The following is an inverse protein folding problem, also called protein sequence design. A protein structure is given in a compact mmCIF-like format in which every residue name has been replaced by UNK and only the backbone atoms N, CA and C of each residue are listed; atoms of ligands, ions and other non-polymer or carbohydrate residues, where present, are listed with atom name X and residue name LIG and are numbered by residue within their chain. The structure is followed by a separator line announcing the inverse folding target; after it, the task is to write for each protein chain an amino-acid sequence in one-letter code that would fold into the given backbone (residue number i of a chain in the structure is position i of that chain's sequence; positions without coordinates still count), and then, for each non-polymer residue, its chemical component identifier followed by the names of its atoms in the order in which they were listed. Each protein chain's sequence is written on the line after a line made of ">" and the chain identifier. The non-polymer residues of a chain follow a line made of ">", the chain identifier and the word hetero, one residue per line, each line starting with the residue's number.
data_IF_342847688576
#
_entry.id   IF_342847688576
#
_cell.length_a   1.000
_cell.length_b   1.000
_cell.length_c   1.000
_cell.angle_alpha   90.00
_cell.angle_beta   90.00
_cell.angle_gamma   90.00
#
_symmetry.space_group_name_H-M   'P 1'
#
loop_
_entity.id
_entity.type
_entity.pdbx_description
1 polymer ?
#
# COMPACT_ATOMS: atom_id res chain seq x y z
N UNK A 1 -48.47 40.04 17.94
CA UNK A 1 -48.42 40.43 16.44
C UNK A 1 -47.23 41.33 16.59
N UNK A 2 -45.76 40.81 15.91
CA UNK A 2 -44.67 41.14 16.03
C UNK A 2 -43.92 40.56 14.72
N UNK A 3 -43.33 41.92 14.20
CA UNK A 3 -42.59 42.11 12.59
C UNK A 3 -41.57 41.47 12.07
N UNK A 4 -41.11 40.90 11.41
CA UNK A 4 -39.86 40.44 10.73
C UNK A 4 -39.22 41.73 10.44
N UNK A 5 -38.34 41.47 10.85
CA UNK A 5 -37.03 42.40 9.93
C UNK A 5 -35.70 41.81 8.95
N UNK A 6 -35.55 41.88 7.80
CA UNK A 6 -34.90 40.92 6.92
C UNK A 6 -33.29 42.43 7.34
N UNK A 7 -32.36 41.56 7.66
CA UNK A 7 -31.14 42.45 7.32
C UNK A 7 -30.31 41.72 5.92
N UNK A 8 -30.31 42.55 4.89
CA UNK A 8 -29.61 42.64 3.52
C UNK A 8 -28.69 42.73 4.54
N UNK A 9 -27.70 41.51 4.21
CA UNK A 9 -26.23 41.98 4.23
C UNK A 9 -25.46 41.36 2.79
N UNK A 10 -24.17 42.30 2.57
CA UNK A 10 -23.45 42.95 0.85
C UNK A 10 -22.79 41.43 0.53
N UNK A 11 -22.77 41.63 -0.71
CA UNK A 11 -21.99 40.15 -1.81
C UNK A 11 -20.52 39.81 -1.15
N UNK A 12 -20.21 38.51 -1.51
CA UNK A 12 -19.38 38.13 -0.94
C UNK A 12 -18.19 38.58 -2.16
N UNK A 13 -16.98 38.76 -1.73
CA UNK A 13 -15.70 39.12 -2.29
C UNK A 13 -15.19 38.41 -2.55
N UNK A 14 -14.60 38.06 -4.16
CA UNK A 14 -14.04 37.26 -4.92
C UNK A 14 -12.91 36.50 -3.80
N UNK A 15 -13.07 35.13 -3.80
CA UNK A 15 -11.68 34.45 -3.47
C UNK A 15 -11.08 33.71 -4.85
N UNK A 16 -10.29 35.06 -4.87
CA UNK A 16 -9.01 34.47 -6.15
C UNK A 16 -7.37 34.74 -5.19
N UNK A 17 -6.63 33.79 -4.88
CA UNK A 17 -5.53 34.22 -4.61
C UNK A 17 -5.63 33.70 -3.08
N UNK A 18 -5.97 32.34 -2.84
CA UNK A 18 -4.59 31.49 -2.02
C UNK A 18 -3.70 30.80 -2.55
N UNK A 19 -2.54 30.95 -1.47
CA UNK A 19 -1.12 30.28 -2.41
C UNK A 19 -1.29 28.98 -2.31
N UNK A 20 -0.99 27.67 -3.59
CA UNK A 20 -1.78 26.73 -3.81
C UNK A 20 -0.78 25.67 -3.14
N UNK A 21 -0.67 26.32 -1.99
CA UNK A 21 -0.15 25.25 -0.33
C UNK A 21 -1.20 24.49 0.01
N UNK A 22 -1.54 23.47 0.45
CA UNK A 22 -2.06 22.93 0.99
C UNK A 22 -3.96 22.31 0.52
N UNK A 23 -3.73 21.97 -0.47
CA UNK A 23 -5.13 21.19 -0.99
C UNK A 23 -5.55 20.24 0.02
N UNK A 24 -6.60 20.43 1.10
CA UNK A 24 -7.25 19.43 2.01
C UNK A 24 -8.39 19.34 1.51
N UNK A 25 -8.68 17.92 0.94
CA UNK A 25 -10.71 17.87 1.12
C UNK A 25 -10.88 17.62 1.88
N UNK A 26 -12.20 18.37 2.13
CA UNK A 26 -13.45 18.19 2.95
C UNK A 26 -14.34 17.22 2.74
N UNK A 27 -13.99 15.96 2.94
CA UNK A 27 -15.28 15.08 2.89
C UNK A 27 -16.06 15.26 3.79
N UNK A 28 -17.22 15.61 3.13
CA UNK A 28 -18.87 15.94 3.58
C UNK A 28 -19.18 14.68 3.81
N UNK A 29 -19.65 13.98 5.35
CA UNK A 29 -20.38 13.63 5.63
C UNK A 29 -20.04 12.74 7.44
N UNK A 30 -21.07 13.92 8.22
CA UNK A 30 -20.79 13.39 9.37
C UNK A 30 -21.23 12.43 9.63
N UNK A 31 -20.78 10.91 10.27
CA UNK A 31 -21.21 9.79 11.23
C UNK A 31 -20.79 9.65 12.70
N UNK A 32 -21.50 10.41 13.37
CA UNK A 32 -21.52 10.56 14.40
C UNK A 32 -21.65 9.08 15.05
N UNK A 33 -20.34 8.50 15.46
CA UNK A 33 -20.01 7.14 16.17
C UNK A 33 -19.17 8.03 18.03
N UNK A 34 -20.44 8.08 18.78
CA UNK A 34 -19.40 8.39 20.11
C UNK A 34 -18.87 6.74 20.85
N UNK A 35 -17.74 6.85 20.41
CA UNK A 35 -17.08 5.97 21.53
C UNK A 35 -16.50 7.02 22.97
N UNK A 36 -16.73 6.75 24.18
CA UNK A 36 -16.35 6.77 25.41
C UNK A 36 -14.82 6.17 25.51
N UNK A 37 -13.45 6.91 25.43
CA UNK A 37 -12.14 6.40 25.23
C UNK A 37 -11.74 7.30 26.73
N UNK A 38 -11.34 5.59 27.59
CA UNK A 38 -11.00 6.17 28.34
C UNK A 38 -9.60 6.21 28.85
N UNK A 39 -9.23 7.69 29.17
CA UNK A 39 -7.70 8.17 29.51
C UNK A 39 -6.90 6.96 30.31
N UNK A 40 -6.07 6.54 29.95
CA UNK A 40 -4.86 6.19 30.87
C UNK A 40 -3.59 6.49 30.08
N UNK A 41 -2.37 6.83 30.96
CA UNK A 41 -0.87 7.38 30.32
C UNK A 41 -0.17 5.81 30.21
N UNK A 42 1.35 6.42 29.14
CA UNK A 42 1.95 5.89 28.85
C UNK A 42 2.33 4.41 28.17
N UNK A 43 2.25 5.01 26.62
CA UNK A 43 2.42 3.89 25.11
C UNK A 43 3.50 4.83 24.43
N UNK A 44 3.63 5.93 24.61
CA UNK A 44 4.65 7.08 23.73
C UNK A 44 6.09 7.05 23.40
N UNK A 45 6.61 6.06 24.50
CA UNK A 45 8.39 5.41 24.08
C UNK A 45 8.34 4.44 23.49
N UNK A 46 7.33 3.51 23.08
CA UNK A 46 7.84 2.18 23.27
C UNK A 46 6.78 2.25 21.79
N UNK A 47 5.90 2.77 21.28
CA UNK A 47 5.90 3.27 20.08
C UNK A 47 6.50 3.97 19.19
N UNK A 48 7.14 4.91 19.87
CA UNK A 48 8.41 5.33 19.10
C UNK A 48 9.42 4.75 19.02
N UNK A 49 10.11 4.30 20.03
CA UNK A 49 11.06 2.82 19.76
C UNK A 49 10.54 2.06 18.41
N UNK A 50 9.51 1.63 18.31
CA UNK A 50 8.95 0.43 17.51
C UNK A 50 9.32 1.36 15.78
N UNK A 51 8.50 2.19 16.40
CA UNK A 51 8.35 3.36 14.71
C UNK A 51 9.81 3.72 14.48
N UNK A 52 10.63 3.96 15.05
CA UNK A 52 12.32 4.31 14.88
C UNK A 52 13.00 2.92 14.29
N UNK A 53 12.48 1.54 14.53
CA UNK A 53 13.30 0.12 14.01
C UNK A 53 12.79 0.40 12.71
N UNK A 54 11.39 0.67 12.92
CA UNK A 54 10.43 0.51 11.14
C UNK A 54 11.28 1.46 10.16
N UNK A 55 10.92 2.33 10.64
CA UNK A 55 11.43 3.49 9.57
C UNK A 55 12.94 3.52 8.99
N UNK A 56 13.88 2.55 10.11
CA UNK A 56 15.56 2.16 9.46
C UNK A 56 15.49 1.94 8.58
N UNK A 57 14.72 1.09 7.78
CA UNK A 57 14.56 0.05 7.06
C UNK A 57 14.19 0.62 5.52
N UNK A 58 14.60 0.58 4.53
CA UNK A 58 14.71 1.40 2.99
C UNK A 58 13.45 0.88 2.12
N UNK A 59 11.92 1.03 3.10
CA UNK A 59 10.78 -0.11 2.12
C UNK A 59 10.88 0.73 0.58
N UNK A 60 10.60 -0.30 -0.31
CA UNK A 60 10.47 0.00 -1.63
C UNK A 60 9.38 -0.39 -2.47
N UNK A 61 9.41 -0.03 -3.49
CA UNK A 61 7.90 -0.68 -4.89
C UNK A 61 9.47 -0.80 -5.99
N UNK A 62 8.78 -1.91 -6.54
CA UNK A 62 8.83 -1.93 -7.69
C UNK A 62 8.63 -0.88 -9.07
N UNK A 63 8.98 -1.03 -9.83
CA UNK A 63 8.35 -0.17 -11.75
C UNK A 63 7.31 -0.39 -11.77
N UNK A 64 6.31 0.54 -12.10
CA UNK A 64 4.94 0.22 -12.61
C UNK A 64 3.92 0.51 -11.09
N UNK A 65 4.14 0.43 -9.81
CA UNK A 65 3.38 0.69 -9.30
C UNK A 65 2.98 2.53 -9.07
N UNK A 66 1.60 2.13 -9.10
CA UNK A 66 0.94 3.51 -9.33
C UNK A 66 0.86 4.71 -8.24
N UNK A 67 1.41 5.82 -7.99
CA UNK A 67 0.92 6.88 -6.89
C UNK A 67 -0.32 7.78 -6.98
N UNK A 68 -0.88 7.99 -5.85
CA UNK A 68 -2.33 8.81 -6.11
C UNK A 68 -1.15 10.22 -5.99
N UNK A 69 -1.37 10.85 -7.33
CA UNK A 69 -0.88 12.34 -6.99
C UNK A 69 -2.54 13.49 -7.82
N UNK A 70 -1.73 14.53 -7.63
CA UNK A 70 -2.75 15.39 -8.05
C UNK A 70 -2.97 15.66 -9.64
N UNK A 71 -2.08 15.10 -10.48
CA UNK A 71 -2.23 14.61 -11.69
C UNK A 71 -2.85 13.46 -12.20
N UNK A 72 -3.47 12.24 -11.07
CA UNK A 72 -3.86 11.37 -11.50
C UNK A 72 -3.04 9.84 -10.98
N UNK A 73 -2.74 9.04 -11.32
CA UNK A 73 -2.01 7.63 -11.28
C UNK A 73 -0.66 8.11 -12.11
N UNK A 74 0.30 8.15 -11.31
CA UNK A 74 1.63 8.00 -11.70
C UNK A 74 2.44 7.04 -11.27
N UNK A 75 3.32 6.16 -11.97
CA UNK A 75 4.17 5.29 -11.88
C UNK A 75 5.34 5.71 -10.91
N UNK A 76 5.70 5.11 -9.88
CA UNK A 76 6.46 5.84 -9.02
C UNK A 76 8.05 5.90 -9.25
N UNK A 77 8.30 4.60 -10.34
CA UNK A 77 9.71 5.53 -10.91
C UNK A 77 9.78 6.63 -11.97
N UNK A 78 8.55 6.92 -12.21
CA UNK A 78 8.03 8.95 -12.89
C UNK A 78 7.90 9.69 -12.09
N UNK A 79 8.04 9.47 -10.88
CA UNK A 79 7.79 10.60 -9.44
C UNK A 79 8.92 11.55 -9.44
N UNK A 80 8.44 12.64 -9.39
CA UNK A 80 10.03 13.55 -9.40
C UNK A 80 9.81 14.79 -8.25
N UNK A 81 10.77 15.00 -7.84
CA UNK A 81 10.77 16.30 -6.63
C UNK A 81 9.99 17.81 -7.30
N UNK A 82 9.11 17.75 -5.89
CA UNK A 82 7.82 18.79 -6.21
C UNK A 82 6.72 18.02 -6.60
N UNK A 83 6.31 16.56 -7.68
CA UNK A 83 4.87 16.80 -7.70
C UNK A 83 4.38 16.30 -6.24
N UNK A 84 3.35 16.88 -6.45
CA UNK A 84 2.44 16.50 -5.33
C UNK A 84 1.36 15.03 -5.38
N UNK A 85 1.78 14.45 -3.92
CA UNK A 85 1.09 13.17 -3.97
C UNK A 85 0.31 13.07 -2.77
N UNK A 86 -1.14 12.22 -2.68
CA UNK A 86 -1.70 12.15 -2.00
C UNK A 86 -1.20 11.49 -0.40
N UNK A 87 -1.73 12.28 0.49
CA UNK A 87 -1.26 12.14 1.74
C UNK A 87 -1.90 12.29 3.25
N UNK A 88 -1.57 11.81 4.33
CA UNK A 88 -2.65 12.11 5.37
C UNK A 88 -1.99 12.21 6.41
N UNK A 89 -2.24 13.02 7.77
CA UNK A 89 -1.46 12.88 8.77
C UNK A 89 -1.22 11.72 9.40
N UNK A 90 0.02 11.59 10.32
CA UNK A 90 0.92 10.16 10.69
C UNK A 90 0.03 10.12 11.78
N UNK A 91 -0.88 10.77 12.87
CA UNK A 91 -1.56 10.10 13.84
C UNK A 91 -3.19 9.72 13.26
N UNK A 92 -3.35 9.16 12.01
CA UNK A 92 -4.56 9.02 11.29
C UNK A 92 -6.02 9.63 11.75
N UNK A 93 -5.50 10.74 11.95
CA UNK A 93 -6.72 12.02 12.31
C UNK A 93 -6.32 13.04 11.28
N UNK A 94 -7.26 13.28 10.64
CA UNK A 94 -7.78 14.60 9.49
C UNK A 94 -8.09 14.05 8.19
N UNK A 95 -7.71 15.21 7.63
CA UNK A 95 -8.28 15.02 6.18
C UNK A 95 -7.12 14.61 5.46
N UNK A 96 -6.88 14.24 3.97
CA UNK A 96 -6.73 13.63 2.85
C UNK A 96 -6.42 15.09 2.16
N UNK A 97 -4.76 15.05 1.88
CA UNK A 97 -4.05 16.58 1.24
C UNK A 97 -2.94 16.39 0.21
N UNK A 98 -2.81 16.85 -0.40
CA UNK A 98 -1.75 16.89 -1.64
C UNK A 98 -0.13 17.19 -0.85
N UNK A 99 0.96 16.68 -0.66
CA UNK A 99 2.16 17.52 0.00
C UNK A 99 3.04 16.92 -1.35
N UNK A 100 4.01 17.64 -1.33
CA UNK A 100 5.68 17.93 -2.32
C UNK A 100 6.46 16.47 -2.03
N UNK A 101 6.81 15.91 -3.39
CA UNK A 101 7.84 15.00 -2.87
C UNK A 101 9.33 15.62 -2.45
N UNK A 102 10.22 15.26 -2.02
CA UNK A 102 11.37 16.05 -1.17
C UNK A 102 12.51 15.60 -1.60
N UNK A 103 12.23 14.18 -2.32
CA UNK A 103 13.38 13.21 -2.32
C UNK A 103 13.42 12.50 -3.18
N UNK A 104 13.96 11.57 -4.07
CA UNK A 104 13.55 10.36 -4.36
C UNK A 104 14.61 9.16 -4.46
N UNK A 105 14.91 8.19 -4.59
CA UNK A 105 15.49 7.16 -4.57
C UNK A 105 15.36 6.16 -5.12
N UNK A 106 16.15 5.40 -5.71
CA UNK A 106 16.24 4.06 -6.16
C UNK A 106 17.46 3.15 -5.86
N UNK A 107 17.28 1.42 -5.84
CA UNK A 107 17.93 0.42 -5.63
C UNK A 107 17.68 -0.46 -6.48
N UNK A 108 18.91 -1.13 -7.11
CA UNK A 108 19.11 -1.94 -8.04
C UNK A 108 18.69 -3.34 -7.91
N UNK A 109 18.91 -3.61 -6.52
CA UNK A 109 18.75 -5.68 -6.33
C UNK A 109 18.03 -5.17 -4.75
N UNK A 110 16.83 -4.93 -5.16
CA UNK A 110 15.75 -5.67 -3.52
C UNK A 110 15.26 -6.50 -3.71
N UNK A 111 14.75 -7.35 -2.87
CA UNK A 111 13.75 -9.00 -2.53
C UNK A 111 12.49 -8.08 -2.91
N UNK A 112 11.73 -8.62 -3.72
CA UNK A 112 10.28 -8.13 -3.73
C UNK A 112 9.45 -9.21 -2.78
N UNK A 113 8.21 -9.59 -2.69
CA UNK A 113 6.78 -10.02 -1.93
C UNK A 113 6.08 -9.45 -2.67
N UNK A 114 5.15 -10.48 -2.44
CA UNK A 114 3.22 -10.13 -2.91
C UNK A 114 2.69 -10.07 -1.90
N UNK A 115 2.08 -8.70 -1.59
CA UNK A 115 0.55 -8.81 -0.51
C UNK A 115 -0.58 -9.23 -1.94
N UNK A 116 -1.33 -10.05 -1.14
CA UNK A 116 -2.19 -10.52 -1.89
C UNK A 116 -3.80 -9.73 -0.94
N UNK A 117 -4.52 -9.20 -1.18
CA UNK A 117 -5.87 -8.88 0.01
C UNK A 117 -7.30 -8.72 -1.50
N UNK A 118 -7.92 -8.42 -0.47
CA UNK A 118 -9.27 -8.89 -0.93
C UNK A 118 -9.70 -6.79 -0.52
N UNK A 119 -10.62 -5.99 -1.51
CA UNK A 119 -10.87 -4.90 -1.45
C UNK A 119 -12.64 -5.16 -0.88
N UNK A 120 -13.06 -4.36 0.68
CA UNK A 120 -14.03 -5.01 1.30
C UNK A 120 -14.60 -3.46 1.28
N UNK A 121 -15.99 -3.77 1.70
CA UNK A 121 -17.01 -2.61 1.89
C UNK A 121 -16.62 -2.00 3.42
N UNK A 122 -16.55 -0.47 3.66
CA UNK A 122 -16.49 -0.18 5.21
C UNK A 122 -17.76 -1.23 5.86
N UNK A 123 -18.64 -1.39 5.42
CA UNK A 123 -20.20 -1.38 6.06
C UNK A 123 -19.90 -3.02 6.06
N UNK A 124 -18.98 -4.00 5.24
CA UNK A 124 -19.09 -5.27 5.54
C UNK A 124 -18.99 -6.05 6.71
N UNK A 125 -19.89 -6.55 7.21
CA UNK A 125 -19.38 -7.52 8.75
C UNK A 125 -18.49 -8.98 8.56
N UNK A 126 -17.42 -8.45 8.77
CA UNK A 126 -16.00 -9.26 8.44
C UNK A 126 -16.36 -10.78 9.14
N UNK A 127 -17.11 -10.66 10.23
CA UNK A 127 -17.38 -12.14 10.81
C UNK A 127 -18.10 -13.09 10.03
N UNK A 128 -18.72 -12.76 8.84
CA UNK A 128 -19.28 -13.53 7.54
C UNK A 128 -18.38 -13.78 6.72
N UNK A 129 -17.35 -13.51 6.29
CA UNK A 129 -16.41 -13.32 5.33
C UNK A 129 -15.37 -15.07 5.56
N UNK A 130 -16.21 -15.65 5.52
CA UNK A 130 -15.55 -17.03 5.31
C UNK A 130 -15.29 -17.85 4.17
N UNK A 131 -14.52 -18.82 4.11
CA UNK A 131 -13.78 -19.27 2.59
C UNK A 131 -14.93 -18.96 1.54
N UNK A 132 -16.17 -19.43 1.67
CA UNK A 132 -16.73 -19.33 0.18
C UNK A 132 -17.26 -18.16 -0.11
N UNK A 133 -17.25 -16.90 1.05
CA UNK A 133 -17.57 -15.88 0.56
C UNK A 133 -16.25 -15.09 -0.18
N UNK A 134 -15.31 -15.13 0.60
CA UNK A 134 -13.66 -14.93 -0.30
C UNK A 134 -13.51 -15.65 -1.63
N UNK A 135 -14.15 -16.51 -1.91
CA UNK A 135 -14.04 -17.17 -2.97
C UNK A 135 -14.83 -16.36 -3.89
N UNK A 136 -15.78 -16.24 -3.51
CA UNK A 136 -17.02 -15.07 -4.31
C UNK A 136 -16.30 -13.80 -4.79
N UNK A 137 -15.75 -12.97 -4.00
CA UNK A 137 -15.18 -12.09 -4.01
C UNK A 137 -14.11 -12.27 -5.03
N UNK A 138 -13.44 -13.52 -4.74
CA UNK A 138 -12.41 -13.25 -5.97
C UNK A 138 -12.28 -13.45 -7.46
N UNK A 139 -13.74 -14.47 -7.33
CA UNK A 139 -14.71 -14.32 -8.89
C UNK A 139 -15.35 -13.48 -9.47
N UNK A 140 -15.39 -12.36 -8.29
CA UNK A 140 -15.40 -10.90 -8.59
C UNK A 140 -14.63 -10.17 -8.71
N UNK A 141 -13.17 -10.23 -8.79
CA UNK A 141 -12.11 -9.21 -9.27
C UNK A 141 -11.81 -8.53 -7.74
N UNK A 142 -12.32 -8.72 -6.66
CA UNK A 142 -12.21 -7.86 -5.43
C UNK A 142 -10.69 -8.82 -4.68
N UNK A 143 -9.87 -9.25 -4.94
CA UNK A 143 -8.79 -10.07 -4.36
C UNK A 143 -7.59 -9.26 -5.76
N UNK A 144 -7.02 -8.40 -4.76
CA UNK A 144 -6.05 -8.03 -5.60
C UNK A 144 -4.75 -8.22 -5.54
N UNK A 145 -3.31 -8.36 -6.08
CA UNK A 145 -1.95 -8.49 -5.56
C UNK A 145 -1.30 -7.10 -5.69
N UNK A 146 -0.12 -7.00 -4.53
CA UNK A 146 0.86 -5.75 -5.03
C UNK A 146 2.36 -6.18 -4.86
N UNK A 147 2.98 -6.24 -5.67
CA UNK A 147 4.69 -6.16 -5.50
C UNK A 147 5.06 -5.18 -4.62
N UNK A 148 6.02 -5.36 -3.70
CA UNK A 148 6.66 -4.69 -2.62
C UNK A 148 7.77 -5.10 -2.03
N UNK A 149 9.01 -4.51 -1.56
CA UNK A 149 10.23 -4.67 -0.42
C UNK A 149 9.46 -4.99 0.80
N UNK A 150 9.80 -6.52 1.35
CA UNK A 150 9.31 -7.07 2.55
C UNK A 150 9.50 -6.27 4.02
N UNK A 151 10.43 -5.69 3.78
CA UNK A 151 10.38 -4.42 4.85
C UNK A 151 9.39 -2.68 4.68
N UNK A 152 8.59 -3.15 3.97
CA UNK A 152 7.53 -1.95 3.56
C UNK A 152 6.62 -1.78 4.75
N UNK A 153 6.13 -0.68 5.30
CA UNK A 153 4.98 -0.24 6.36
C UNK A 153 4.23 0.06 5.24
N UNK A 154 2.82 -0.35 6.39
CA UNK A 154 1.16 -0.43 5.66
C UNK A 154 0.75 0.48 7.18
N UNK A 155 0.09 0.87 7.05
CA UNK A 155 -1.16 1.43 8.20
C UNK A 155 -2.08 0.68 8.18
N UNK A 156 -1.75 -0.18 9.52
CA UNK A 156 -2.61 -1.25 10.19
C UNK A 156 -3.66 -0.94 11.04
N UNK A 157 -5.08 -0.88 10.70
CA UNK A 157 -5.90 -0.64 11.79
C UNK A 157 -5.84 -1.27 13.24
N UNK A 158 -6.26 -0.54 14.00
CA UNK A 158 -5.35 -1.07 15.46
C UNK A 158 -4.04 -1.34 15.85
N UNK A 159 -3.05 -1.38 14.93
CA UNK A 159 -1.71 -1.87 15.05
C UNK A 159 -0.77 -0.64 14.80
N UNK A 160 -1.45 0.16 14.07
CA UNK A 160 -0.28 1.52 12.96
C UNK A 160 0.64 0.95 12.03
N UNK A 161 1.45 1.21 11.93
CA UNK A 161 2.88 1.24 10.81
C UNK A 161 3.53 -0.26 11.21
N UNK A 162 2.87 -0.91 9.93
CA UNK A 162 3.51 -2.39 10.49
C UNK A 162 4.34 -2.98 9.19
N UNK A 163 4.96 -3.70 9.21
CA UNK A 163 5.80 -4.36 7.82
C UNK A 163 5.16 -5.45 7.28
N UNK A 164 5.27 -5.62 5.68
CA UNK A 164 5.02 -6.08 4.93
C UNK A 164 5.06 -7.45 5.06
N UNK A 165 6.39 -7.92 6.06
CA UNK A 165 6.58 -9.09 5.84
C UNK A 165 6.59 -9.72 7.63
N UNK A 166 5.11 -8.67 8.28
CA UNK A 166 4.99 -9.11 9.39
C UNK A 166 3.49 -8.80 9.61
N UNK A 167 3.20 -8.67 8.10
CA UNK A 167 1.18 -8.79 8.29
C UNK A 167 1.00 -10.37 7.94
N UNK A 168 -0.55 -10.40 8.34
CA UNK A 168 -1.41 -11.30 9.03
C UNK A 168 -2.62 -11.36 8.30
N UNK A 169 -3.25 -12.39 7.90
CA UNK A 169 -4.31 -13.08 7.31
C UNK A 169 -5.10 -12.65 8.01
N UNK A 170 -6.27 -11.44 7.41
CA UNK A 170 -7.43 -10.86 8.23
C UNK A 170 -6.68 -9.50 9.00
N UNK A 171 -5.59 -9.05 8.90
CA UNK A 171 -5.54 -7.62 9.32
C UNK A 171 -6.22 -7.04 7.84
N UNK A 172 -6.38 -5.34 8.79
CA UNK A 172 -7.03 -4.73 7.67
C UNK A 172 -6.00 -3.60 7.43
N UNK A 173 -5.34 -2.99 5.94
CA UNK A 173 -5.09 -1.88 5.63
C UNK A 173 -6.15 -0.93 5.10
N UNK A 174 -5.58 0.69 5.95
CA UNK A 174 -6.52 1.41 5.49
C UNK A 174 -6.31 1.71 4.07
N UNK A 175 -7.42 2.63 3.84
CA UNK A 175 -7.23 2.79 2.07
C UNK A 175 -7.72 4.42 1.71
N UNK A 176 -7.19 5.24 1.01
CA UNK A 176 -7.70 6.44 0.93
C UNK A 176 -9.26 6.62 0.44
N UNK A 177 -9.97 5.78 0.20
CA UNK A 177 -11.72 5.72 0.09
C UNK A 177 -11.89 5.12 1.61
N UNK A 178 -12.36 5.96 2.40
CA UNK A 178 -13.37 5.94 3.67
C UNK A 178 -14.22 4.09 3.60
N UNK A 179 -14.84 4.53 2.31
CA UNK A 179 -15.77 3.05 2.21
C UNK A 179 -15.27 1.95 1.56
N UNK A 180 -13.91 1.99 2.00
CA UNK A 180 -13.42 0.52 1.19
C UNK A 180 -11.81 0.39 2.03
N UNK A 181 -11.65 -0.63 2.97
CA UNK A 181 -10.18 -1.53 3.29
C UNK A 181 -9.82 -2.85 2.39
N UNK A 182 -8.53 -2.45 2.59
CA UNK A 182 -8.13 -4.06 2.23
C UNK A 182 -7.58 -5.24 3.41
N UNK A 183 -8.58 -6.15 2.79
CA UNK A 183 -8.37 -7.13 4.34
C UNK A 183 -6.91 -7.84 3.96
N UNK A 184 -6.31 -7.81 3.98
CA UNK A 184 -4.84 -8.59 4.17
C UNK A 184 -5.31 -10.40 3.63
N UNK A 185 -5.08 -10.93 2.73
CA UNK A 185 -5.21 -12.85 2.70
C UNK A 185 -3.85 -13.34 2.78
N UNK A 186 -2.86 -13.08 1.86
CA UNK A 186 -1.80 -13.51 2.01
C UNK A 186 -0.70 -12.64 1.85
N UNK A 187 0.82 -12.97 2.52
CA UNK A 187 1.92 -12.55 1.89
C UNK A 187 2.96 -13.43 1.83
N UNK A 188 3.76 -13.23 0.82
CA UNK A 188 4.75 -14.23 0.23
C UNK A 188 5.97 -13.69 -0.63
N UNK A 189 7.17 -14.20 -0.24
CA UNK A 189 8.41 -13.98 -1.16
C UNK A 189 7.84 -14.19 -2.61
N UNK A 190 8.10 -13.81 -3.46
CA UNK A 190 8.53 -13.66 -5.20
C UNK A 190 9.77 -14.65 -5.02
N UNK A 191 10.18 -15.73 -5.81
CA UNK A 191 10.88 -16.35 -5.97
C UNK A 191 11.44 -16.60 -7.60
N UNK A 192 12.43 -16.65 -7.47
CA UNK A 192 12.90 -16.75 -9.29
C UNK A 192 13.31 -17.89 -9.68
N UNK A 193 13.14 -17.92 -10.92
CA UNK A 193 12.64 -19.04 -12.07
C UNK A 193 14.21 -18.97 -12.69
N UNK A 194 13.98 -20.05 -13.78
CA UNK A 194 15.24 -20.20 -14.29
C UNK A 194 15.14 -19.27 -15.48
N UNK A 195 13.59 -19.07 -15.68
CA UNK A 195 13.76 -18.20 -17.17
C UNK A 195 13.98 -16.62 -16.30
N UNK A 196 14.96 -15.77 -17.17
CA UNK A 196 15.41 -14.41 -16.64
C UNK A 196 13.73 -13.32 -16.74
N UNK A 197 13.74 -12.30 -15.68
CA UNK A 197 12.73 -11.68 -15.52
C UNK A 197 11.19 -12.18 -15.50
N UNK A 198 11.57 -13.42 -14.70
CA UNK A 198 10.07 -14.13 -14.72
C UNK A 198 10.24 -14.49 -13.24
N UNK A 199 9.19 -14.09 -12.14
CA UNK A 199 9.38 -14.91 -10.92
C UNK A 199 7.75 -15.52 -10.69
N UNK A 200 8.44 -16.55 -9.65
CA UNK A 200 7.10 -17.22 -9.22
C UNK A 200 6.49 -16.53 -7.94
N UNK A 201 5.20 -17.08 -7.48
CA UNK A 201 4.85 -16.30 -6.44
C UNK A 201 4.04 -17.52 -6.01
N UNK A 202 3.35 -17.83 -5.03
CA UNK A 202 2.86 -19.27 -4.35
C UNK A 202 1.29 -18.35 -4.42
N UNK A 203 0.47 -19.55 -5.22
CA UNK A 203 -0.91 -19.21 -5.96
C UNK A 203 -1.16 -19.51 -4.60
N UNK A 204 -2.54 -18.36 -4.78
CA UNK A 204 -3.49 -18.10 -3.30
C UNK A 204 -4.17 -19.41 -3.05
N UNK A 205 -4.96 -20.32 -3.95
CA UNK A 205 -4.86 -21.70 -3.90
C UNK A 205 -4.97 -22.56 -3.03
N UNK A 206 -3.08 -22.31 -2.66
CA UNK A 206 -2.36 -23.12 -1.76
C UNK A 206 -3.24 -23.11 -0.14
N UNK A 207 -3.56 -21.57 -0.25
CA UNK A 207 -4.67 -21.42 1.11
C UNK A 207 -5.87 -21.93 1.60
N UNK A 208 -6.49 -22.04 0.54
CA UNK A 208 -7.49 -22.72 0.20
C UNK A 208 -8.09 -24.17 0.22
N UNK A 209 -6.38 -24.57 -0.63
CA UNK A 209 -6.33 -26.07 -0.24
C UNK A 209 -5.87 -27.18 1.09
N UNK A 210 -4.79 -26.33 1.20
CA UNK A 210 -4.38 -26.50 2.82
C UNK A 210 -5.38 -26.63 3.78
N UNK A 211 -6.47 -25.58 3.97
CA UNK A 211 -7.20 -25.43 5.06
C UNK A 211 -8.25 -26.95 4.57
N UNK A 212 -8.47 -27.37 3.39
CA UNK A 212 -9.51 -28.12 2.68
C UNK A 212 -8.51 -29.66 3.79
N UNK A 213 -7.35 -29.86 3.40
CA UNK A 213 -6.53 -31.35 3.93
C UNK A 213 -6.63 -31.39 5.23
N UNK A 214 -6.65 -30.03 5.78
CA UNK A 214 -5.71 -29.87 7.26
C UNK A 214 -4.00 -30.27 7.26
N UNK A 215 -3.77 -29.70 6.36
CA UNK A 215 -2.26 -30.15 5.89
C UNK A 215 -1.63 -28.49 5.74
N UNK A 216 -0.21 -28.72 6.28
CA UNK A 216 0.41 -27.17 5.76
C UNK A 216 0.45 -26.84 4.57
N UNK A 217 1.13 -25.24 5.10
CA UNK A 217 0.89 -24.63 3.40
C UNK A 217 2.10 -24.81 2.92
N UNK A 218 3.16 -25.62 3.63
CA UNK A 218 4.69 -25.53 3.32
C UNK A 218 4.61 -27.60 2.37
N UNK A 219 3.49 -28.12 2.13
CA UNK A 219 3.08 -29.19 1.55
C UNK A 219 2.10 -29.10 0.12
N UNK A 220 1.54 -28.05 -0.22
CA UNK A 220 0.81 -27.29 -1.58
C UNK A 220 1.39 -25.96 -2.00
N UNK A 221 2.17 -26.99 -3.22
CA UNK A 221 3.12 -25.49 -3.98
C UNK A 221 2.76 -25.47 -5.50
N UNK A 222 1.79 -24.51 -5.20
CA UNK A 222 1.16 -24.26 -6.81
C UNK A 222 1.31 -22.93 -6.61
N UNK A 223 2.14 -22.07 -7.68
CA UNK A 223 2.15 -21.00 -8.48
C UNK A 223 1.78 -20.36 -9.39
N UNK A 224 2.12 -19.39 -9.41
CA UNK A 224 1.65 -18.56 -10.47
C UNK A 224 2.79 -17.47 -11.14
N UNK A 225 3.44 -17.36 -12.42
CA UNK A 225 4.57 -16.96 -12.70
C UNK A 225 3.92 -15.42 -13.47
N UNK A 226 5.07 -14.57 -13.22
CA UNK A 226 5.23 -13.24 -13.17
C UNK A 226 5.99 -13.02 -14.04
N UNK A 227 5.69 -11.74 -15.27
CA UNK A 227 7.06 -11.96 -16.23
C UNK A 227 7.16 -10.34 -15.84
N UNK A 228 8.13 -9.66 -15.93
CA UNK A 228 8.75 -8.15 -15.18
C UNK A 228 9.39 -8.09 -16.43
N UNK A 229 9.07 -6.73 -17.16
CA UNK A 229 9.75 -5.61 -17.74
C UNK A 229 10.26 -4.13 -16.97
N UNK A 230 10.63 -3.28 -18.04
CA UNK A 230 10.92 -1.84 -17.54
C UNK A 230 9.72 -1.08 -16.92
N UNK A 231 8.20 -1.61 -17.08
CA UNK A 231 7.43 -0.66 -16.74
C UNK A 231 7.41 -1.40 -15.30
N UNK A 232 7.78 -2.41 -14.85
CA UNK A 232 7.55 -3.17 -13.57
C UNK A 232 6.54 -4.76 -14.36
N UNK A 233 5.58 -5.34 -13.80
CA UNK A 233 5.18 -6.60 -14.23
C UNK A 233 4.47 -6.50 -14.93
N UNK A 234 4.62 -7.18 -16.16
CA UNK A 234 3.73 -7.35 -17.93
C UNK A 234 3.11 -8.21 -17.78
N UNK A 235 3.26 -8.95 -17.32
CA UNK A 235 2.25 -10.00 -17.57
C UNK A 235 2.13 -11.70 -16.88
N UNK A 236 1.22 -12.22 -16.85
CA UNK A 236 0.91 -13.79 -16.12
C UNK A 236 1.71 -14.34 -17.16
N UNK A 237 2.25 -15.72 -17.28
CA UNK A 237 2.77 -16.47 -17.85
C UNK A 237 2.76 -17.84 -17.85
N UNK A 238 1.81 -18.25 -16.54
CA UNK A 238 1.97 -19.48 -15.61
C UNK A 238 0.61 -19.23 -14.65
N UNK A 239 -0.61 -19.75 -14.47
CA UNK A 239 -1.33 -19.52 -13.42
C UNK A 239 -1.63 -21.07 -12.87
N UNK A 240 -1.18 -21.30 -11.39
CA UNK A 240 -1.89 -22.06 -10.38
C UNK A 240 -1.78 -23.51 -11.05
N UNK A 241 -0.16 -23.82 -11.06
CA UNK A 241 0.43 -25.18 -11.54
C UNK A 241 1.57 -25.25 -10.38
N UNK A 242 1.94 -26.81 -10.25
CA UNK A 242 3.30 -26.57 -9.72
C UNK A 242 4.16 -26.16 -10.93
N UNK A 243 5.32 -26.46 -10.07
CA UNK A 243 7.02 -26.50 -11.08
C UNK A 243 7.41 -27.79 -11.76
N UNK A 244 8.06 -28.03 -12.54
CA UNK A 244 7.96 -27.17 -13.65
C UNK A 244 6.52 -26.38 -14.27
N UNK A 245 6.42 -25.32 -14.72
CA UNK A 245 5.76 -24.67 -15.99
C UNK A 245 6.56 -25.15 -17.30
N UNK A 246 5.15 -25.19 -18.06
CA UNK A 246 5.42 -25.13 -19.96
C UNK A 246 5.26 -23.87 -20.22
N UNK A 247 6.57 -23.06 -20.37
CA UNK A 247 6.50 -21.72 -21.26
C UNK A 247 7.17 -21.74 -22.26
N UNK A 248 6.49 -21.54 -23.17
CA UNK A 248 6.67 -21.32 -25.00
C UNK A 248 7.98 -22.84 -25.60
N UNK A 249 7.23 -23.47 -25.09
CA UNK A 249 7.74 -25.21 -25.09
C UNK A 249 9.14 -25.45 -23.95
N UNK A 250 9.53 -24.58 -23.48
CA UNK A 250 10.49 -24.75 -22.38
C UNK A 250 10.19 -24.88 -20.98
N UNK A 251 10.15 -25.85 -20.23
CA UNK A 251 10.45 -25.93 -18.69
C UNK A 251 11.39 -24.90 -18.04
N UNK A 252 10.42 -24.26 -17.20
CA UNK A 252 10.99 -22.96 -16.21
C UNK A 252 10.31 -23.57 -15.17
N UNK A 253 11.49 -23.79 -14.14
CA UNK A 253 11.55 -24.03 -12.90
C UNK A 253 11.39 -22.73 -11.99
N UNK A 254 10.69 -22.81 -10.59
CA UNK A 254 10.75 -22.44 -9.65
C UNK A 254 11.89 -22.51 -8.74
N UNK A 255 12.79 -21.66 -8.30
CA UNK A 255 14.24 -21.35 -7.53
C UNK A 255 13.16 -20.87 -5.93
N UNK A 256 14.33 -21.83 -5.31
CA UNK A 256 14.53 -21.28 -3.61
C UNK A 256 14.60 -19.68 -3.50
N UNK A 257 15.99 -19.40 -4.28
CA UNK A 257 16.18 -18.45 -4.29
C UNK A 257 15.02 -17.47 -4.31
N UNK A 258 15.39 -16.20 -3.52
CA UNK A 258 14.30 -14.67 -3.76
C UNK A 258 14.60 -14.15 -5.31
N UNK A 259 13.79 -13.60 -5.36
CA UNK A 259 13.39 -12.90 -6.79
C UNK A 259 13.49 -11.55 -6.27
N UNK A 260 14.43 -10.60 -7.29
CA UNK A 260 14.91 -9.16 -6.91
C UNK A 260 14.86 -8.34 -8.13
N UNK A 261 14.56 -7.27 -7.61
CA UNK A 261 14.32 -6.23 -9.07
C UNK A 261 14.73 -5.11 -8.47
N UNK A 262 15.14 -3.97 -9.40
CA UNK A 262 15.23 -2.50 -9.08
C UNK A 262 13.86 -2.20 -8.56
N UNK A 263 14.03 -1.22 -7.51
CA UNK A 263 13.11 -0.60 -6.68
C UNK A 263 13.37 1.11 -6.55
N UNK A 264 12.29 1.72 -6.31
CA UNK A 264 11.87 3.08 -5.94
C UNK A 264 10.96 3.43 -4.65
N UNK A 265 11.42 4.69 -4.27
CA UNK A 265 10.69 5.15 -3.21
C UNK A 265 10.58 6.59 -3.47
N UNK A 266 10.34 7.32 -2.66
CA UNK A 266 10.43 9.00 -2.27
C UNK A 266 10.21 9.49 -1.25
N UNK A 267 10.21 10.38 -0.32
CA UNK A 267 10.24 11.10 0.70
C UNK A 267 9.10 12.46 0.36
N UNK A 268 8.00 12.17 1.23
CA UNK A 268 6.88 13.51 1.65
C UNK A 268 6.87 14.06 2.51
N UNK A 269 6.96 15.33 1.81
CA UNK A 269 6.72 16.79 3.17
C UNK A 269 5.79 16.48 4.40
N UNK A 270 5.85 16.64 5.53
CA UNK A 270 5.74 16.79 6.19
C UNK A 270 4.89 15.59 6.77
N UNK A 271 4.19 14.50 6.51
CA UNK A 271 3.58 13.46 6.86
C UNK A 271 4.49 11.94 6.58
N UNK A 272 5.41 12.14 5.67
CA UNK A 272 6.39 10.94 5.32
C UNK A 272 5.46 9.66 4.82
N UNK A 273 4.21 10.24 4.31
CA UNK A 273 3.79 8.74 3.58
C UNK A 273 2.87 9.33 2.64
N UNK A 274 2.23 7.96 1.54
CA UNK A 274 1.75 8.30 0.21
C UNK A 274 0.72 6.86 0.00
N UNK A 275 -0.80 7.19 -0.65
CA UNK A 275 -0.46 6.10 -1.38
C UNK A 275 -0.75 5.46 -2.83
N UNK A 276 -0.82 4.54 -2.50
CA UNK A 276 -0.59 3.71 -3.13
C UNK A 276 -1.12 2.66 -4.48
N UNK A 277 -1.27 2.08 -5.32
CA UNK A 277 -2.08 1.83 -6.13
C UNK A 277 -3.31 2.36 -6.63
N UNK A 278 -3.85 1.98 -7.35
CA UNK A 278 -5.75 2.74 -7.67
C UNK A 278 -6.32 2.47 -7.02
N UNK A 279 -6.44 2.17 -5.60
CA UNK A 279 -6.96 1.85 -4.62
C UNK A 279 -6.63 2.79 -3.17
N UNK A 280 -5.24 3.39 -3.32
CA UNK A 280 -4.77 4.00 -2.58
C UNK A 280 -4.31 2.63 -1.26
N UNK A 281 -3.44 2.16 -1.21
CA UNK A 281 -3.12 1.57 0.25
C UNK A 281 -2.53 2.61 0.70
N UNK A 282 -2.53 3.06 1.98
CA UNK A 282 -1.57 3.62 2.74
C UNK A 282 -0.34 3.28 3.25
N UNK A 283 0.94 3.81 3.08
CA UNK A 283 2.55 3.46 3.06
C UNK A 283 2.99 4.90 3.44
N UNK A 284 3.93 4.36 4.30
CA UNK A 284 5.12 5.48 4.63
C UNK A 284 6.00 5.40 3.59
N UNK A 285 6.74 6.63 3.54
CA UNK A 285 7.91 7.41 3.25
C UNK A 285 9.31 6.70 3.71
N UNK A 286 9.51 5.62 3.76
CA UNK A 286 10.57 5.13 4.84
C UNK A 286 11.94 5.42 4.66
N UNK A 287 12.46 6.29 5.43
CA UNK A 287 14.28 6.99 5.37
C UNK A 287 14.56 7.26 3.84
N UNK A 288 14.59 8.50 3.64
CA UNK A 288 15.27 8.37 2.14
C UNK A 288 16.51 9.71 3.09
N UNK A 289 16.58 9.36 4.14
CA UNK A 289 17.37 10.84 5.14
C UNK A 289 19.17 10.05 4.96
N UNK A 290 19.53 9.36 3.99
CA UNK A 290 20.76 9.29 4.28
C UNK A 290 21.70 9.85 2.64
N UNK A 291 20.64 11.02 2.67
CA UNK A 291 21.40 12.02 1.93
C UNK A 291 21.79 13.08 2.95
N UNK A 292 23.04 13.43 4.09
CA UNK A 292 23.75 14.46 4.61
C UNK A 292 22.79 15.34 3.69
N UNK A 293 22.50 16.51 4.76
CA UNK A 293 22.40 17.76 4.60
C UNK A 293 23.80 18.76 4.56
N UNK A 294 25.08 18.24 3.92
CA UNK A 294 26.45 19.02 3.82
C UNK A 294 26.76 18.79 2.62
N UNK A 295 26.17 18.89 1.54
CA UNK A 295 26.33 18.81 0.19
C UNK A 295 25.59 19.76 -0.75
N UNK A 296 26.14 20.85 -0.07
CA UNK A 296 25.43 22.06 -0.81
C UNK A 296 26.89 22.33 -0.99
N UNK A 297 27.32 23.08 -2.66
CA UNK A 297 28.28 23.34 -3.08
C UNK A 297 28.38 25.07 -2.20
N UNK A 298 29.34 25.08 -1.62
CA UNK A 298 29.51 26.62 -1.58
C UNK A 298 30.31 26.99 -2.70
N UNK A 299 29.04 27.94 -3.45
CA UNK A 299 29.19 29.50 -3.71
C UNK A 299 28.80 30.55 -3.10
#
# INVERSE_FOLDING_TARGET
>A
MLKLNYLVNKPIAHFSQLPKEMLCFKSKRKIFLKFHYNHKRNKNEEGAKQMYAVMKQKGCFPAGTRIITEQGLVPIQDIKVGDMVLSKPQNGEGELCYKPVLHTVSYEDKEIWELTYFQIKANTDISKLHKGKLLQLSHKGMMVSNMVTPNHPFWVKGLGWTRLDELKNGQIIETHDPEIFALVFMVNPLRKTTMTNVAGSYHPSNVFDADKKGVSIEDVEYFSLYEFGDLGASGVMGDNSPSPFIVNNQEVYVLAEAFRQKVYNFEVADFHNYFVTKRGLWVHSTNCTDASSDLLPKI
#
